data_IF_326452958430
#
_entry.id   IF_326452958430
#
_cell.length_a   1.000
_cell.length_b   1.000
_cell.length_c   1.000
_cell.angle_alpha   90.00
_cell.angle_beta   90.00
_cell.angle_gamma   90.00
#
_symmetry.space_group_name_H-M   'P 1'
#
loop_
_entity.id
_entity.type
_entity.pdbx_description
1 polymer ?
#
# COMPACT_ATOMS: atom_id res chain seq x y z
N UNK A 1 -30.10 -8.95 2.86
CA UNK A 1 -28.27 -8.54 2.74
C UNK A 1 -27.82 -8.47 1.32
N UNK A 2 -27.47 -7.69 1.34
CA UNK A 2 -26.61 -7.04 -0.59
C UNK A 2 -25.48 -8.18 -0.61
N UNK A 3 -26.23 -9.23 -1.53
CA UNK A 3 -24.72 -10.17 -1.95
C UNK A 3 -24.16 -9.94 -2.76
N UNK A 4 -22.85 -8.66 -2.33
CA UNK A 4 -21.64 -8.35 -3.16
C UNK A 4 -20.57 -10.08 -3.33
N UNK A 5 -20.29 -9.52 -4.61
CA UNK A 5 -19.21 -10.84 -4.84
C UNK A 5 -18.26 -9.85 -5.55
N UNK A 6 -16.81 -10.01 -4.94
CA UNK A 6 -15.42 -9.24 -5.10
C UNK A 6 -14.83 -10.17 -5.82
N UNK A 7 -14.85 -10.02 -7.39
CA UNK A 7 -13.97 -11.16 -8.20
C UNK A 7 -12.79 -11.21 -8.52
N UNK A 8 -11.27 -11.22 -8.08
CA UNK A 8 -9.79 -10.93 -8.78
C UNK A 8 -10.07 -11.43 -10.53
N UNK A 9 -9.45 -10.48 -11.38
CA UNK A 9 -9.95 -10.77 -12.67
C UNK A 9 -8.74 -9.98 -13.10
N UNK A 10 -7.67 -11.19 -14.18
CA UNK A 10 -6.51 -10.40 -14.74
C UNK A 10 -7.12 -9.82 -15.90
N UNK A 11 -7.19 -8.52 -16.85
CA UNK A 11 -7.41 -8.11 -17.98
C UNK A 11 -6.41 -8.86 -18.39
N UNK A 12 -7.20 -9.25 -19.58
CA UNK A 12 -6.13 -9.51 -21.36
C UNK A 12 -5.40 -8.52 -21.52
N UNK A 13 -4.30 -8.89 -21.10
CA UNK A 13 -3.23 -7.80 -21.72
C UNK A 13 -3.14 -7.90 -23.06
N UNK A 14 -3.74 -6.87 -24.02
CA UNK A 14 -3.39 -6.74 -25.35
C UNK A 14 -3.74 -5.33 -25.75
N UNK A 15 -2.74 -4.14 -25.73
CA UNK A 15 -3.61 -2.94 -26.18
C UNK A 15 -3.73 -3.15 -27.48
N UNK A 16 -4.94 -2.32 -27.86
CA UNK A 16 -5.09 -2.66 -29.26
C UNK A 16 -5.58 -1.16 -29.90
N UNK A 17 -5.67 -1.03 -31.06
CA UNK A 17 -5.73 0.49 -31.98
C UNK A 17 -7.38 0.94 -30.89
N UNK A 18 -7.94 -0.04 -30.69
CA UNK A 18 -9.44 0.33 -29.57
C UNK A 18 -9.01 0.96 -28.43
N UNK A 19 -8.20 0.69 -28.02
CA UNK A 19 -7.67 0.96 -26.06
C UNK A 19 -7.47 -0.79 -25.45
N UNK A 20 -7.76 -0.77 -24.57
CA UNK A 20 -8.10 -1.68 -23.98
C UNK A 20 -8.64 -2.30 -23.49
N UNK A 21 -9.07 -4.04 -23.07
CA UNK A 21 -10.65 -4.62 -22.97
C UNK A 21 -10.41 -5.19 -22.34
N UNK A 22 -11.43 -5.15 -21.41
CA UNK A 22 -12.09 -5.87 -19.94
C UNK A 22 -13.11 -6.78 -20.13
N UNK A 23 -12.73 -7.92 -20.69
CA UNK A 23 -14.22 -9.14 -20.66
C UNK A 23 -14.19 -9.91 -19.73
N UNK A 24 -15.78 -10.47 -19.32
CA UNK A 24 -15.59 -10.60 -17.86
C UNK A 24 -16.98 -11.51 -18.20
N UNK A 25 -16.84 -13.14 -17.91
CA UNK A 25 -18.17 -14.16 -18.12
C UNK A 25 -18.45 -14.91 -16.41
N UNK A 26 -19.72 -14.88 -16.46
CA UNK A 26 -20.02 -15.48 -15.02
C UNK A 26 -21.27 -15.96 -14.73
N UNK A 27 -21.74 -16.89 -14.07
CA UNK A 27 -22.98 -17.15 -13.48
C UNK A 27 -23.61 -16.30 -12.62
N UNK A 28 -22.39 -15.73 -11.53
CA UNK A 28 -22.71 -14.54 -10.80
C UNK A 28 -23.65 -13.22 -11.38
N UNK A 29 -22.97 -12.92 -12.81
CA UNK A 29 -24.07 -11.87 -13.08
C UNK A 29 -25.64 -11.76 -12.94
N UNK A 30 -26.31 -12.98 -13.50
CA UNK A 30 -27.28 -12.99 -12.75
C UNK A 30 -27.58 -13.22 -11.40
N UNK A 31 -27.04 -14.19 -10.98
CA UNK A 31 -27.26 -14.40 -9.52
C UNK A 31 -26.83 -13.24 -8.40
N UNK A 32 -26.16 -12.56 -8.83
CA UNK A 32 -25.56 -11.29 -7.86
C UNK A 32 -26.01 -10.13 -8.66
N UNK A 33 -25.62 -9.63 -10.01
CA UNK A 33 -26.49 -8.38 -10.56
C UNK A 33 -28.10 -8.21 -10.79
N UNK A 34 -28.95 -9.42 -11.00
CA UNK A 34 -30.30 -9.76 -11.25
C UNK A 34 -30.31 -9.03 -12.80
N UNK A 35 -29.53 -9.86 -13.67
CA UNK A 35 -29.13 -9.09 -15.07
C UNK A 35 -29.38 -11.07 -16.12
N UNK A 36 -29.95 -10.32 -16.66
CA UNK A 36 -30.40 -11.21 -18.10
C UNK A 36 -29.49 -11.12 -19.30
N UNK A 37 -29.72 -11.87 -20.25
CA UNK A 37 -29.46 -11.84 -22.20
C UNK A 37 -30.02 -10.63 -22.22
N UNK A 38 -29.20 -9.35 -22.74
CA UNK A 38 -29.75 -8.03 -23.79
C UNK A 38 -30.03 -7.08 -22.57
N UNK A 39 -29.77 -7.04 -21.42
CA UNK A 39 -29.71 -6.23 -20.66
C UNK A 39 -28.53 -5.26 -20.85
N UNK A 40 -29.37 -3.82 -20.61
CA UNK A 40 -28.05 -2.83 -20.99
C UNK A 40 -27.73 -2.39 -19.90
N UNK A 41 -26.07 -1.49 -20.10
CA UNK A 41 -25.57 -0.81 -18.97
C UNK A 41 -25.13 0.28 -19.47
N UNK A 42 -25.25 1.44 -18.61
CA UNK A 42 -24.87 2.93 -18.72
C UNK A 42 -23.44 2.14 -18.15
N UNK A 43 -22.33 3.11 -19.10
CA UNK A 43 -21.19 3.38 -18.33
C UNK A 43 -20.33 3.99 -18.01
N UNK A 44 -20.33 3.89 -16.67
CA UNK A 44 -19.59 5.45 -16.01
C UNK A 44 -18.20 5.61 -15.74
N UNK A 45 -17.71 6.19 -16.21
CA UNK A 45 -15.91 6.34 -16.06
C UNK A 45 -15.02 7.18 -14.57
N UNK A 46 -14.36 7.02 -13.95
CA UNK A 46 -14.44 7.73 -12.74
C UNK A 46 -12.64 7.78 -12.49
N UNK A 47 -11.89 7.82 -11.47
CA UNK A 47 -10.81 7.62 -11.31
C UNK A 47 -10.19 6.09 -10.54
N UNK A 48 -9.37 5.51 -11.19
CA UNK A 48 -9.37 3.98 -11.35
C UNK A 48 -10.31 3.60 -11.16
N UNK A 49 -11.82 3.42 -11.45
CA UNK A 49 -12.67 3.04 -11.19
C UNK A 49 -14.33 3.10 -12.76
N UNK A 50 -14.64 1.93 -12.97
CA UNK A 50 -15.48 2.09 -13.92
C UNK A 50 -16.95 1.42 -13.16
N UNK A 51 -17.82 2.47 -13.62
CA UNK A 51 -19.25 1.82 -13.01
C UNK A 51 -20.35 1.38 -14.24
N UNK A 52 -21.17 0.34 -13.88
CA UNK A 52 -21.65 -0.33 -15.42
C UNK A 52 -23.17 -0.45 -14.23
N UNK A 53 -24.20 0.80 -14.86
CA UNK A 53 -25.07 0.62 -13.85
C UNK A 53 -26.47 0.03 -15.00
N UNK A 54 -27.11 -0.83 -14.83
CA UNK A 54 -27.99 -1.39 -15.76
C UNK A 54 -29.09 -0.06 -15.75
N UNK A 55 -29.44 0.47 -17.08
CA UNK A 55 -30.06 1.11 -17.98
C UNK A 55 -30.56 0.62 -18.97
N UNK A 56 -31.57 0.81 -19.45
CA UNK A 56 -32.47 0.07 -20.82
C UNK A 56 -31.98 1.07 -21.73
N UNK A 57 -31.54 2.67 -21.37
CA UNK A 57 -30.87 2.91 -22.87
C UNK A 57 -29.49 2.78 -22.58
N UNK A 58 -28.79 1.96 -21.56
CA UNK A 58 -27.63 1.73 -21.83
C UNK A 58 -26.49 1.36 -22.81
N UNK A 59 -25.11 1.28 -23.08
CA UNK A 59 -24.40 1.31 -24.16
C UNK A 59 -23.62 -0.39 -24.30
N UNK A 60 -23.70 -0.43 -23.57
CA UNK A 60 -22.80 -2.14 -23.14
C UNK A 60 -24.12 -3.00 -22.57
N UNK A 61 -24.28 -4.09 -23.83
CA UNK A 61 -25.21 -5.43 -23.21
C UNK A 61 -24.43 -6.29 -22.85
N UNK A 62 -25.25 -7.02 -21.85
CA UNK A 62 -24.88 -8.47 -21.37
C UNK A 62 -25.40 -9.57 -22.48
N UNK A 63 -24.02 -10.35 -22.98
CA UNK A 63 -24.47 -11.07 -23.64
C UNK A 63 -24.05 -12.80 -23.49
N UNK A 64 -23.95 -13.83 -23.67
CA UNK A 64 -24.18 -15.33 -23.55
C UNK A 64 -22.71 -15.38 -24.78
N UNK A 65 -22.12 -16.23 -23.65
CA UNK A 65 -20.22 -16.56 -24.26
C UNK A 65 -20.12 -17.99 -23.65
N UNK A 66 -20.79 -18.80 -24.58
CA UNK A 66 -20.70 -20.45 -24.01
C UNK A 66 -21.40 -20.96 -22.97
N UNK A 67 -22.58 -20.22 -22.64
CA UNK A 67 -23.89 -20.58 -22.31
C UNK A 67 -23.44 -20.15 -20.30
N UNK A 68 -23.00 -19.11 -20.26
CA UNK A 68 -22.86 -18.38 -19.79
C UNK A 68 -23.11 -17.01 -20.05
N UNK A 69 -23.72 -15.74 -18.90
CA UNK A 69 -23.53 -14.42 -19.54
C UNK A 69 -22.56 -14.20 -19.24
N UNK A 70 -22.31 -12.42 -19.96
CA UNK A 70 -20.90 -11.68 -20.17
C UNK A 70 -21.04 -10.61 -20.83
N UNK A 71 -20.01 -9.81 -20.32
CA UNK A 71 -19.91 -8.49 -20.77
C UNK A 71 -18.47 -7.84 -21.44
N UNK A 72 -18.47 -7.15 -22.40
CA UNK A 72 -17.23 -6.78 -22.83
C UNK A 72 -17.08 -5.12 -22.92
N UNK A 73 -15.99 -4.90 -22.43
CA UNK A 73 -15.83 -3.29 -22.48
C UNK A 73 -14.79 -3.15 -23.32
N UNK A 74 -14.74 -2.48 -24.20
CA UNK A 74 -13.42 -2.39 -24.91
C UNK A 74 -13.29 -1.16 -25.93
N UNK A 75 -12.94 0.36 -24.98
CA UNK A 75 -12.72 1.46 -25.58
C UNK A 75 -11.06 2.12 -24.74
N UNK A 76 -10.71 3.35 -25.80
CA UNK A 76 -9.74 3.94 -25.34
C UNK A 76 -9.97 4.05 -24.04
N UNK A 77 -11.08 5.34 -23.54
CA UNK A 77 -12.27 5.45 -21.88
C UNK A 77 -11.44 4.62 -20.84
N UNK A 78 -11.72 3.50 -21.46
CA UNK A 78 -10.93 2.05 -20.15
C UNK A 78 -9.39 2.21 -20.45
N UNK A 79 -8.45 2.37 -20.98
CA UNK A 79 -7.21 2.72 -20.84
C UNK A 79 -7.08 4.11 -20.27
N UNK A 80 -7.51 5.07 -20.76
CA UNK A 80 -7.38 6.37 -19.67
C UNK A 80 -8.23 6.26 -18.26
N UNK A 81 -9.06 5.60 -18.29
CA UNK A 81 -9.41 5.17 -16.38
C UNK A 81 -8.74 4.27 -15.80
N UNK A 82 -7.80 3.23 -16.65
CA UNK A 82 -6.63 2.16 -16.03
C UNK A 82 -5.75 2.45 -16.33
N UNK A 83 -4.02 2.86 -15.95
CA UNK A 83 -3.20 3.01 -15.96
C UNK A 83 -2.24 2.05 -17.07
N UNK A 84 -1.62 2.16 -18.38
CA UNK A 84 -0.52 1.10 -18.62
C UNK A 84 -0.55 -0.25 -17.73
N UNK A 85 0.23 0.15 -16.94
CA UNK A 85 0.31 -0.86 -15.93
C UNK A 85 -0.14 -1.34 -15.30
N UNK A 86 -1.56 -1.35 -15.25
CA UNK A 86 -2.45 -1.79 -14.69
C UNK A 86 -2.93 -3.13 -15.50
N UNK A 87 -3.04 -4.21 -15.07
CA UNK A 87 -3.03 -5.76 -15.82
C UNK A 87 -4.08 -6.67 -15.20
N UNK A 88 -4.53 -6.27 -13.70
CA UNK A 88 -5.37 -6.84 -13.15
C UNK A 88 -6.42 -5.66 -12.40
N UNK A 89 -7.55 -6.25 -12.47
CA UNK A 89 -8.90 -5.27 -11.52
C UNK A 89 -9.92 -6.20 -10.87
N UNK A 90 -10.35 -5.65 -9.92
CA UNK A 90 -11.78 -6.24 -9.14
C UNK A 90 -12.78 -6.17 -9.90
N UNK A 91 -13.73 -7.21 -9.91
CA UNK A 91 -15.28 -6.70 -10.56
C UNK A 91 -15.76 -7.40 -9.50
N UNK A 92 -16.48 -6.35 -9.13
CA UNK A 92 -17.41 -6.20 -7.89
C UNK A 92 -19.11 -6.24 -8.39
N UNK A 93 -19.51 -7.56 -8.03
CA UNK A 93 -21.02 -7.38 -8.41
C UNK A 93 -22.22 -7.38 -7.46
N UNK A 94 -23.27 -6.47 -7.93
CA UNK A 94 -24.26 -5.81 -6.86
C UNK A 94 -25.47 -5.67 -7.38
N UNK A 95 -26.84 -5.89 -6.89
CA UNK A 95 -27.97 -5.87 -7.61
C UNK A 95 -27.96 -4.75 -8.72
N UNK A 96 -28.15 -4.61 -10.22
CA UNK A 96 -28.09 -3.78 -10.96
C UNK A 96 -26.74 -2.91 -10.70
N UNK A 97 -25.74 -3.22 -10.39
CA UNK A 97 -24.71 -2.15 -10.67
C UNK A 97 -23.61 -3.45 -10.76
N UNK A 98 -22.39 -3.64 -11.86
CA UNK A 98 -21.06 -4.09 -11.61
C UNK A 98 -20.09 -2.78 -11.86
N UNK A 99 -19.17 -2.80 -10.36
CA UNK A 99 -17.78 -2.00 -10.20
C UNK A 99 -16.79 -2.65 -10.59
N UNK A 100 -15.97 -2.02 -11.69
CA UNK A 100 -14.72 -2.27 -12.23
C UNK A 100 -13.67 -1.50 -11.86
N UNK A 101 -12.86 -1.74 -10.56
CA UNK A 101 -11.87 -0.86 -9.95
C UNK A 101 -10.07 -1.91 -10.23
N UNK A 102 -9.44 -1.08 -9.73
CA UNK A 102 -7.67 -1.61 -9.63
C UNK A 102 -7.83 -1.84 -8.02
N UNK A 103 -6.77 -3.21 -7.81
CA UNK A 103 -6.69 -3.29 -6.42
C UNK A 103 -5.99 -2.21 -5.81
N UNK A 104 -6.38 -2.28 -4.39
CA UNK A 104 -5.64 -1.31 -3.52
C UNK A 104 -4.61 -0.97 -3.11
N UNK A 105 -3.76 -2.25 -3.23
CA UNK A 105 -2.06 -2.55 -3.77
C UNK A 105 -1.66 -1.57 -4.46
N UNK A 106 -2.88 -1.68 -5.27
CA UNK A 106 -2.00 -0.67 -7.32
C UNK A 106 -2.24 0.46 -6.96
N UNK A 107 -3.32 0.69 -6.20
CA UNK A 107 -4.05 2.35 -6.04
C UNK A 107 -3.11 3.31 -5.26
N UNK A 108 -2.43 2.15 -4.25
CA UNK A 108 -1.22 2.77 -2.73
C UNK A 108 -0.01 2.70 -3.73
N UNK A 109 0.36 2.02 -5.11
CA UNK A 109 1.69 1.95 -5.37
C UNK A 109 1.73 3.20 -6.10
N UNK A 110 0.10 3.77 -6.76
CA UNK A 110 0.23 4.62 -7.42
C UNK A 110 0.25 5.96 -6.55
N UNK A 111 0.07 6.21 -5.76
CA UNK A 111 -0.28 6.88 -4.73
C UNK A 111 0.94 7.10 -4.27
N UNK A 112 1.87 6.45 -3.40
CA UNK A 112 3.20 6.49 -3.14
C UNK A 112 3.86 6.78 -4.57
N UNK A 113 3.94 6.79 -5.75
CA UNK A 113 4.81 7.11 -7.11
C UNK A 113 4.64 8.74 -6.95
N UNK A 114 3.55 8.87 -7.03
CA UNK A 114 2.79 10.40 -6.93
C UNK A 114 3.43 11.06 -6.07
N UNK A 115 3.58 10.87 -5.11
CA UNK A 115 3.50 11.76 -3.79
C UNK A 115 4.82 12.08 -3.63
N UNK A 116 6.10 11.22 -3.81
CA UNK A 116 7.42 12.21 -4.03
C UNK A 116 8.15 11.78 -5.11
N UNK A 117 6.69 11.79 -6.30
CA UNK A 117 7.58 12.89 -7.49
C UNK A 117 7.22 13.78 -7.41
N UNK A 118 6.24 14.10 -6.56
CA UNK A 118 5.90 15.52 -6.39
C UNK A 118 6.55 16.01 -5.54
N UNK A 119 7.07 15.52 -4.31
CA UNK A 119 8.10 16.23 -3.54
C UNK A 119 9.34 16.31 -3.74
N UNK A 120 9.95 15.69 -4.94
CA UNK A 120 11.31 15.44 -5.84
C UNK A 120 10.63 17.09 -6.78
N UNK A 121 9.91 16.91 -7.35
CA UNK A 121 9.58 18.27 -8.21
C UNK A 121 10.02 19.41 -7.72
N UNK A 122 9.25 19.23 -6.49
CA UNK A 122 9.11 20.68 -5.75
C UNK A 122 9.98 21.00 -4.70
N UNK A 123 11.41 20.06 -4.50
CA UNK A 123 12.45 20.01 -3.74
C UNK A 123 12.43 20.21 -2.74
N UNK A 124 11.03 19.20 -1.98
CA UNK A 124 10.39 19.08 -0.90
C UNK A 124 11.55 17.97 -0.29
N UNK A 125 11.39 17.92 1.26
CA UNK A 125 12.00 16.94 1.89
C UNK A 125 11.54 15.89 1.77
N UNK A 126 11.99 14.22 1.58
CA UNK A 126 11.38 13.47 1.69
C UNK A 126 10.93 12.86 3.29
N UNK A 127 10.25 12.03 3.04
CA UNK A 127 10.08 11.68 4.55
C UNK A 127 10.19 10.62 5.07
N UNK A 128 11.45 10.47 6.10
CA UNK A 128 11.55 9.28 7.15
C UNK A 128 11.08 8.74 8.13
N UNK A 129 10.31 7.83 8.45
CA UNK A 129 10.08 7.21 9.96
C UNK A 129 11.10 5.81 10.51
N UNK A 130 11.50 6.27 12.01
CA UNK A 130 12.19 5.70 12.62
C UNK A 130 11.63 4.98 13.32
N UNK A 131 11.61 3.56 13.14
CA UNK A 131 11.02 2.64 14.36
C UNK A 131 12.21 1.81 15.32
N UNK A 132 12.33 2.12 16.23
CA UNK A 132 13.26 1.73 17.24
C UNK A 132 14.61 2.43 17.10
N UNK A 133 14.03 3.68 17.51
CA UNK A 133 15.20 4.47 16.75
C UNK A 133 16.23 4.93 17.43
N UNK A 134 16.11 4.23 18.83
CA UNK A 134 17.56 4.88 20.01
C UNK A 134 17.95 6.22 19.46
N UNK A 135 19.45 6.29 19.14
CA UNK A 135 19.51 7.90 18.98
C UNK A 135 19.53 8.34 17.12
N UNK A 136 18.75 7.64 16.59
CA UNK A 136 18.59 7.84 15.89
C UNK A 136 19.59 8.21 14.39
N UNK A 137 20.40 6.92 14.39
CA UNK A 137 21.67 6.93 13.91
C UNK A 137 21.37 6.56 12.22
N UNK A 138 20.45 5.62 12.36
CA UNK A 138 20.22 5.22 10.73
C UNK A 138 19.40 6.45 10.52
N UNK A 139 18.44 6.69 10.89
CA UNK A 139 17.92 7.77 10.41
C UNK A 139 19.09 8.96 9.68
N UNK A 140 20.17 9.38 10.63
CA UNK A 140 20.69 10.31 10.33
C UNK A 140 22.06 9.99 9.24
N UNK A 141 22.42 8.64 9.34
CA UNK A 141 23.11 8.10 8.33
C UNK A 141 22.42 8.39 6.70
N UNK A 142 21.17 7.93 6.42
CA UNK A 142 20.38 7.87 5.54
C UNK A 142 20.16 9.61 4.83
N UNK A 143 19.87 10.15 5.66
CA UNK A 143 19.83 11.68 5.49
C UNK A 143 21.04 12.64 5.07
N UNK A 144 22.07 12.29 6.08
CA UNK A 144 23.32 12.53 4.70
C UNK A 144 23.79 11.95 4.24
N UNK A 145 23.05 11.07 3.64
CA UNK A 145 23.54 10.19 2.14
C UNK A 145 22.78 10.85 1.31
N UNK A 146 21.18 11.20 0.99
CA UNK A 146 20.80 11.39 0.46
C UNK A 146 21.14 13.04 0.33
N UNK A 147 21.69 14.33 1.65
CA UNK A 147 22.32 15.49 1.33
C UNK A 147 23.19 15.33 0.30
N UNK A 148 24.16 14.70 0.41
CA UNK A 148 25.31 14.11 -0.66
C UNK A 148 25.00 14.68 -1.98
N UNK A 149 23.62 13.79 -2.36
CA UNK A 149 23.40 14.46 -3.57
C UNK A 149 22.03 15.24 -3.94
N UNK A 150 22.01 16.13 -3.03
CA UNK A 150 21.49 17.19 -2.76
C UNK A 150 19.73 17.49 -2.67
N UNK A 151 19.24 16.27 -2.49
CA UNK A 151 18.27 15.63 -1.71
C UNK A 151 18.07 15.83 -0.47
N UNK A 152 17.04 16.65 0.32
CA UNK A 152 17.09 16.83 1.63
C UNK A 152 16.12 15.46 2.01
N UNK A 153 16.50 14.95 3.37
CA UNK A 153 15.36 13.96 4.03
C UNK A 153 15.04 14.80 5.30
N UNK A 154 13.98 14.49 6.06
CA UNK A 154 13.40 14.81 7.08
C UNK A 154 12.78 13.52 8.01
N UNK A 155 12.41 13.26 9.25
CA UNK A 155 11.93 12.65 9.86
C UNK A 155 11.10 13.22 10.22
N UNK A 156 9.74 12.50 9.83
CA UNK A 156 8.40 12.51 9.92
C UNK A 156 7.99 12.17 11.11
N UNK A 157 8.42 11.03 11.80
CA UNK A 157 8.43 10.77 13.17
C UNK A 157 9.15 9.41 13.88
N UNK A 158 9.32 9.16 14.79
CA UNK A 158 10.44 8.33 15.43
C UNK A 158 9.52 7.80 16.69
N UNK A 159 9.75 6.01 16.78
CA UNK A 159 8.93 5.35 17.86
C UNK A 159 9.71 4.77 18.45
N UNK A 160 10.17 5.15 19.55
CA UNK A 160 11.11 3.84 20.71
C UNK A 160 10.93 3.95 22.12
N UNK A 161 11.10 3.40 22.72
CA UNK A 161 10.20 3.06 24.55
C UNK A 161 11.52 3.74 25.19
N UNK A 162 12.53 3.89 24.74
CA UNK A 162 13.42 4.79 25.73
C UNK A 162 13.42 6.24 25.45
N UNK A 163 12.86 6.97 26.04
CA UNK A 163 12.58 8.22 25.93
C UNK A 163 13.78 9.08 26.00
N UNK A 164 14.65 8.85 27.29
CA UNK A 164 15.98 9.00 26.99
C UNK A 164 16.78 9.49 26.37
N UNK A 165 16.72 8.17 25.59
CA UNK A 165 17.63 8.09 23.66
C UNK A 165 16.79 9.14 23.26
N UNK A 166 15.42 8.95 23.03
CA UNK A 166 14.83 10.03 21.84
C UNK A 166 14.90 11.23 22.20
N UNK A 167 15.12 11.84 23.38
CA UNK A 167 15.30 13.48 23.64
C UNK A 167 16.58 13.83 23.29
N UNK A 168 17.44 13.14 23.55
CA UNK A 168 18.67 13.08 22.91
C UNK A 168 18.94 13.35 21.22
N UNK A 169 17.98 12.41 20.98
CA UNK A 169 18.03 11.73 19.01
C UNK A 169 17.75 13.27 19.11
N UNK A 170 16.58 13.65 19.49
CA UNK A 170 15.48 15.17 19.29
C UNK A 170 16.48 16.16 19.37
N UNK A 171 17.24 15.98 19.97
CA UNK A 171 18.16 17.57 20.53
C UNK A 171 19.67 17.73 19.32
N UNK A 172 20.12 17.09 19.33
CA UNK A 172 20.99 16.91 18.33
C UNK A 172 21.20 16.00 16.86
N UNK A 173 20.42 15.33 16.65
CA UNK A 173 19.95 14.76 15.07
C UNK A 173 19.76 15.50 14.44
N UNK A 174 20.40 16.53 13.59
CA UNK A 174 19.68 17.15 12.56
C UNK A 174 18.53 16.46 11.22
N UNK A 175 18.13 15.29 11.70
CA UNK A 175 17.58 14.74 10.66
C UNK A 175 15.70 15.13 10.89
N UNK A 176 15.89 15.19 12.28
CA UNK A 176 14.58 15.65 13.51
C UNK A 176 14.53 17.07 13.35
N UNK A 177 13.31 17.80 13.32
CA UNK A 177 13.00 19.03 13.11
C UNK A 177 11.74 19.58 13.82
N UNK A 178 11.17 20.64 14.21
CA UNK A 178 10.02 20.83 15.09
C UNK A 178 8.33 20.15 14.80
N UNK A 179 8.55 19.59 13.33
CA UNK A 179 7.67 18.90 12.82
C UNK A 179 7.85 17.15 12.98
N UNK A 180 8.76 17.16 13.86
CA UNK A 180 9.05 15.47 14.15
C UNK A 180 8.15 14.88 15.13
N UNK A 181 6.86 13.59 15.07
CA UNK A 181 6.52 13.31 15.56
C UNK A 181 7.17 12.43 16.81
N UNK A 182 7.68 12.79 17.69
CA UNK A 182 8.27 11.68 18.81
C UNK A 182 7.19 11.09 19.53
N UNK A 183 7.44 9.40 19.40
CA UNK A 183 6.25 9.08 20.29
C UNK A 183 7.13 7.36 21.23
N UNK A 184 7.03 8.44 22.63
CA UNK A 184 7.80 7.62 23.51
C UNK A 184 6.87 6.12 23.87
N UNK A 185 6.77 5.13 23.11
CA UNK A 185 6.16 4.05 23.41
C UNK A 185 6.43 2.95 22.68
N UNK A 186 5.93 1.45 23.01
CA UNK A 186 6.27 -0.08 22.57
C UNK A 186 5.72 0.09 20.87
N UNK A 187 5.89 -0.44 20.13
CA UNK A 187 5.58 -0.52 18.69
C UNK A 187 4.15 -1.13 18.49
N UNK A 188 3.78 -1.73 19.27
CA UNK A 188 2.53 -2.23 19.05
C UNK A 188 1.30 -1.56 19.54
N UNK A 189 2.04 -0.30 20.41
CA UNK A 189 1.02 0.52 21.07
C UNK A 189 1.09 2.19 20.75
N UNK A 190 2.11 1.91 19.63
CA UNK A 190 2.01 3.18 18.48
C UNK A 190 1.17 4.13 17.54
N UNK A 191 0.79 5.09 17.88
CA UNK A 191 -0.83 5.75 17.49
C UNK A 191 -0.88 5.88 15.89
N UNK A 192 -1.10 4.83 15.25
CA UNK A 192 -0.86 4.72 14.05
C UNK A 192 -1.62 5.97 13.43
N UNK A 193 -2.71 6.62 13.61
CA UNK A 193 -3.32 7.78 13.27
C UNK A 193 -2.51 8.99 13.40
N UNK A 194 -1.10 8.84 13.64
CA UNK A 194 -0.04 10.09 14.28
C UNK A 194 1.09 9.99 12.98
N UNK A 195 0.60 8.46 12.25
CA UNK A 195 1.78 7.97 11.40
C UNK A 195 1.29 8.74 10.17
N UNK A 196 2.24 9.75 8.86
CA UNK A 196 2.08 9.46 7.41
C UNK A 196 2.35 8.63 7.00
N UNK A 197 2.13 9.08 5.56
CA UNK A 197 2.73 8.30 4.45
C UNK A 197 3.93 8.26 4.26
N UNK A 198 5.17 7.57 3.93
CA UNK A 198 6.41 7.93 4.31
C UNK A 198 7.37 7.60 2.61
N UNK A 199 8.61 8.17 2.62
CA UNK A 199 8.91 7.81 1.52
C UNK A 199 10.07 6.59 1.62
N UNK A 200 10.51 6.47 2.98
CA UNK A 200 11.49 5.60 3.97
C UNK A 200 11.05 5.29 4.89
N UNK A 201 10.80 4.03 5.25
CA UNK A 201 10.70 3.62 6.44
C UNK A 201 12.16 2.77 6.99
N UNK A 202 12.59 3.03 8.49
CA UNK A 202 14.03 2.50 8.94
C UNK A 202 13.52 1.53 9.90
N UNK A 203 14.11 0.59 10.37
CA UNK A 203 13.89 0.05 11.80
C UNK A 203 15.44 -0.20 12.24
N UNK A 204 15.48 -0.33 13.11
CA UNK A 204 16.57 -0.93 14.13
C UNK A 204 15.86 -1.78 14.98
N UNK A 205 15.46 -3.18 14.67
CA UNK A 205 14.38 -3.97 15.34
C UNK A 205 15.86 -4.50 16.44
N UNK A 206 15.57 -5.15 17.22
CA UNK A 206 16.36 -5.00 18.27
C UNK A 206 17.20 -6.48 18.32
N UNK A 207 18.13 -6.76 18.02
CA UNK A 207 18.83 -7.98 17.97
C UNK A 207 18.87 -9.03 19.30
N UNK A 208 18.41 -8.67 20.36
CA UNK A 208 17.92 -9.50 21.58
C UNK A 208 18.01 -10.94 21.51
N UNK A 209 16.73 -11.09 20.43
CA UNK A 209 16.34 -12.33 20.47
C UNK A 209 17.05 -13.15 19.02
N UNK A 210 17.98 -12.73 18.57
CA UNK A 210 18.75 -13.08 17.46
C UNK A 210 20.08 -13.29 17.89
N UNK A 211 21.01 -12.72 18.84
CA UNK A 211 22.14 -12.70 19.63
C UNK A 211 22.71 -13.87 20.07
N UNK A 212 23.25 -14.82 19.77
CA UNK A 212 24.20 -15.48 21.07
C UNK A 212 24.67 -15.30 22.33
N UNK A 213 24.98 -13.78 22.17
CA UNK A 213 25.59 -13.06 23.12
C UNK A 213 25.04 -12.38 24.17
N UNK A 214 23.65 -12.24 24.18
CA UNK A 214 22.67 -11.55 25.21
C UNK A 214 22.02 -12.54 25.92
N UNK A 215 22.46 -13.51 26.16
CA UNK A 215 22.05 -14.50 26.98
C UNK A 215 20.53 -15.15 27.23
N UNK A 216 20.03 -14.78 25.73
CA UNK A 216 18.53 -14.99 25.21
C UNK A 216 18.62 -16.69 25.42
N UNK A 217 17.58 -16.92 25.79
CA UNK A 217 16.76 -18.60 26.03
C UNK A 217 17.19 -18.83 24.42
N UNK A 218 17.47 -20.63 24.52
CA UNK A 218 17.73 -20.80 22.93
C UNK A 218 16.21 -20.69 22.49
N UNK A 219 15.66 -20.07 21.63
CA UNK A 219 14.70 -20.08 21.01
C UNK A 219 14.81 -20.76 19.88
N UNK A 220 13.33 -21.27 19.52
CA UNK A 220 13.36 -22.42 18.38
C UNK A 220 13.20 -21.38 16.79
N UNK A 221 12.44 -19.94 17.24
CA UNK A 221 12.61 -19.13 16.84
C UNK A 221 12.55 -17.52 17.08
N UNK A 222 13.58 -16.26 16.74
CA UNK A 222 13.92 -15.31 17.36
C UNK A 222 12.45 -14.91 17.86
N UNK A 223 10.99 -14.72 17.08
CA UNK A 223 9.76 -14.27 16.81
C UNK A 223 9.35 -15.01 18.26
N UNK A 224 9.55 -15.75 19.08
CA UNK A 224 9.06 -16.19 19.98
C UNK A 224 9.65 -15.66 21.85
N UNK A 225 10.62 -14.70 21.43
CA UNK A 225 11.46 -13.95 22.25
C UNK A 225 10.23 -12.83 22.72
N UNK A 226 10.06 -13.03 24.58
CA UNK A 226 8.82 -12.63 24.80
C UNK A 226 9.18 -10.86 24.85
N UNK A 227 10.23 -10.21 24.82
CA UNK A 227 10.15 -8.61 24.51
C UNK A 227 10.42 -8.44 22.87
N UNK A 228 11.01 -9.18 22.21
CA UNK A 228 10.79 -8.75 21.07
C UNK A 228 10.28 -9.48 19.73
N UNK A 229 9.33 -10.65 19.54
CA UNK A 229 8.80 -11.10 18.63
C UNK A 229 7.65 -10.47 18.50
N UNK A 230 7.01 -9.87 19.21
CA UNK A 230 6.16 -9.01 18.98
C UNK A 230 6.25 -7.47 18.14
N UNK A 231 7.78 -7.11 18.43
CA UNK A 231 7.88 -6.20 17.27
C UNK A 231 8.23 -6.11 15.66
N UNK A 232 8.10 -7.78 15.44
CA UNK A 232 8.17 -8.27 13.84
C UNK A 232 6.65 -8.30 13.21
N UNK A 233 5.42 -8.14 14.77
CA UNK A 233 4.05 -8.49 14.50
C UNK A 233 3.59 -6.62 13.88
N UNK A 234 3.79 -5.97 14.64
CA UNK A 234 3.33 -4.42 14.48
C UNK A 234 4.15 -3.70 13.48
N UNK A 235 5.17 -4.14 12.40
CA UNK A 235 5.66 -3.85 11.22
C UNK A 235 5.09 -4.00 10.52
N UNK A 236 4.36 -5.15 9.99
CA UNK A 236 3.22 -5.05 8.72
C UNK A 236 1.88 -4.07 8.65
N UNK A 237 1.95 -3.75 10.57
CA UNK A 237 0.59 -3.18 10.26
C UNK A 237 1.28 -1.12 10.16
N UNK A 238 2.21 -1.26 10.55
CA UNK A 238 3.24 0.31 9.94
C UNK A 238 3.80 0.35 8.98
N UNK A 239 3.72 -0.80 7.94
CA UNK A 239 4.32 -0.32 6.87
C UNK A 239 2.75 -0.32 5.95
N UNK A 240 2.03 -1.49 6.64
CA UNK A 240 0.64 -0.72 5.37
C UNK A 240 -0.12 0.55 5.97
N UNK A 241 0.20 1.03 7.09
CA UNK A 241 -0.49 2.58 7.41
C UNK A 241 0.52 3.87 6.53
N UNK A 242 1.79 3.19 6.57
CA UNK A 242 2.64 4.49 6.11
C UNK A 242 2.96 4.75 4.82
N UNK A 243 2.86 3.21 3.97
CA UNK A 243 2.71 2.93 2.61
C UNK A 243 4.22 3.25 2.02
N UNK A 244 5.57 3.17 2.51
CA UNK A 244 6.90 3.73 2.48
C UNK A 244 7.31 2.90 1.25
N UNK A 245 8.27 3.45 0.39
CA UNK A 245 8.61 2.89 -1.16
C UNK A 245 10.24 2.02 -1.01
N UNK A 246 10.36 2.45 0.55
CA UNK A 246 11.85 1.82 0.88
C UNK A 246 11.43 1.24 2.27
N UNK A 247 12.16 0.15 2.45
CA UNK A 247 12.15 -0.35 4.41
C UNK A 247 13.65 -0.67 4.21
N UNK A 248 14.46 -0.53 4.90
CA UNK A 248 15.40 -0.44 5.96
C UNK A 248 15.33 -0.94 7.17
N UNK A 249 16.01 -2.07 6.96
CA UNK A 249 16.27 -2.98 8.40
C UNK A 249 17.17 -3.52 8.32
N UNK A 250 17.66 -2.68 9.63
CA UNK A 250 19.34 -3.30 9.95
C UNK A 250 18.92 -4.12 10.99
N UNK A 251 19.59 -5.39 11.82
CA UNK A 251 19.38 -6.51 12.71
C UNK A 251 20.89 -6.93 12.49
N UNK A 252 21.43 -7.74 13.24
CA UNK A 252 22.91 -8.27 13.41
C UNK A 252 22.44 -9.70 12.54
N UNK A 253 23.89 -10.05 11.38
CA UNK A 253 23.65 -11.35 10.79
C UNK A 253 24.64 -12.14 11.85
N UNK A 254 23.40 -13.52 12.20
CA UNK A 254 24.04 -14.50 13.17
C UNK A 254 24.97 -15.48 12.09
N UNK A 255 26.21 -15.15 11.98
CA UNK A 255 26.89 -16.24 10.99
C UNK A 255 26.55 -17.53 12.12
N UNK A 256 26.12 -18.81 11.71
CA UNK A 256 25.86 -19.97 12.21
C UNK A 256 26.86 -20.78 12.34
#
# INVERSE_FOLDING_TARGET
MKKTAIIDHQVSAKETNRGKRIWFRSDLLDTRCGVSLGDKFRVEHGNNRIRLIKDLNGTLSITNSRGKLSFDLHNKKVAETFSDSIDHVFIELSLYEIVICIRRSDERLQERINNFRQRIKKKESLLLGDLCSGIGGLAHSIASGFNRVGQSIRCAFAVDHHFDIMESAALTNPTYDENTVIMNCSLEQAPLERMCQLDILVTGLSCKAATRQAGGKKLSLPEYHEEAGWLAMALPTIIEKTNPRCLMCSNLIIQA
#
